data_IF_468737502445
#
_entry.id   IF_468737502445
#
_cell.length_a   1.000
_cell.length_b   1.000
_cell.length_c   1.000
_cell.angle_alpha   90.00
_cell.angle_beta   90.00
_cell.angle_gamma   90.00
#
_symmetry.space_group_name_H-M   'P 1'
#
loop_
_entity.id
_entity.type
_entity.pdbx_description
1 polymer ?
#
# COMPACT_ATOMS: atom_id res chain seq x y z
N UNK A 1 26.64 -1.85 -21.94
CA UNK A 1 26.65 -2.07 -20.57
C UNK A 1 25.13 -1.01 -20.22
N UNK A 2 24.18 -2.05 -20.04
CA UNK A 2 22.59 -1.78 -19.65
C UNK A 2 23.22 -0.63 -18.46
N UNK A 3 22.45 1.04 -18.46
CA UNK A 3 22.96 1.48 -17.55
C UNK A 3 22.04 1.50 -16.22
N UNK A 4 22.96 1.16 -15.22
CA UNK A 4 22.06 0.93 -13.99
C UNK A 4 20.95 1.59 -13.59
N UNK A 5 20.03 1.39 -13.40
CA UNK A 5 19.08 2.80 -13.07
C UNK A 5 19.60 3.30 -11.91
N UNK A 6 19.70 4.29 -11.83
CA UNK A 6 20.05 5.31 -10.87
C UNK A 6 18.48 5.71 -9.92
N UNK A 7 18.56 4.89 -8.85
CA UNK A 7 17.27 4.98 -7.82
C UNK A 7 17.55 6.50 -7.06
N UNK A 8 16.64 6.60 -6.67
CA UNK A 8 16.22 8.09 -6.14
C UNK A 8 17.10 8.52 -4.86
N UNK A 9 17.90 7.18 -4.77
CA UNK A 9 18.89 7.82 -3.30
C UNK A 9 19.46 6.53 -3.30
N UNK A 10 20.59 7.04 -2.74
CA UNK A 10 21.73 6.30 -2.12
C UNK A 10 21.96 6.33 -0.32
N UNK A 11 20.98 6.67 -0.06
CA UNK A 11 20.84 6.98 1.47
C UNK A 11 21.38 5.92 2.76
N UNK A 12 21.18 5.09 2.08
CA UNK A 12 21.20 3.53 2.34
C UNK A 12 22.47 3.02 2.31
N UNK A 13 23.45 3.82 1.31
CA UNK A 13 24.99 3.05 1.33
C UNK A 13 25.29 2.58 2.28
N UNK A 14 25.90 1.21 2.29
CA UNK A 14 26.75 0.48 2.75
C UNK A 14 26.12 -0.17 4.59
N UNK A 15 24.93 0.20 4.13
CA UNK A 15 23.63 -0.66 5.14
C UNK A 15 23.73 -2.17 4.38
N UNK A 16 23.75 -2.98 4.87
CA UNK A 16 23.84 -4.69 5.16
C UNK A 16 22.29 -5.24 5.57
N UNK A 17 21.90 -6.14 4.70
CA UNK A 17 20.23 -6.42 5.27
C UNK A 17 20.56 -8.34 4.48
N UNK A 18 20.05 -8.91 5.76
CA UNK A 18 20.06 -10.25 5.43
C UNK A 18 18.58 -10.59 5.49
N UNK A 19 18.54 -10.93 4.18
CA UNK A 19 16.49 -10.86 3.74
C UNK A 19 16.15 -12.80 3.93
N UNK A 20 15.44 -13.06 4.66
CA UNK A 20 14.94 -14.64 4.78
C UNK A 20 13.39 -14.37 4.34
N UNK A 21 12.66 -13.19 3.99
CA UNK A 21 11.37 -13.17 3.34
C UNK A 21 11.16 -13.76 1.91
N UNK A 22 9.60 -14.28 2.29
CA UNK A 22 9.01 -14.64 0.56
C UNK A 22 7.73 -14.04 0.53
N UNK A 23 7.18 -14.45 -0.21
CA UNK A 23 5.91 -13.71 -1.21
C UNK A 23 5.85 -12.22 -1.48
N UNK A 24 5.21 -11.69 -0.52
CA UNK A 24 4.95 -10.19 -0.90
C UNK A 24 5.64 -9.33 0.25
N UNK A 25 5.52 -9.32 1.70
CA UNK A 25 5.46 -8.15 2.46
C UNK A 25 6.71 -8.44 3.09
N UNK A 26 7.15 -9.47 3.34
CA UNK A 26 9.03 -8.94 3.74
C UNK A 26 9.50 -8.69 2.18
N UNK A 27 9.55 -9.42 1.17
CA UNK A 27 10.60 -8.81 0.22
C UNK A 27 10.30 -7.19 -0.51
N UNK A 28 8.94 -6.97 -0.36
CA UNK A 28 8.85 -5.41 -0.71
C UNK A 28 9.53 -4.58 0.11
N UNK A 29 9.58 -4.75 1.55
CA UNK A 29 10.22 -4.31 2.59
C UNK A 29 11.66 -4.01 2.64
N UNK A 30 12.25 -5.30 2.02
CA UNK A 30 13.20 -5.16 1.76
C UNK A 30 13.90 -4.96 0.36
N UNK A 31 12.91 -4.62 -0.99
CA UNK A 31 12.88 -4.38 -2.03
C UNK A 31 13.63 -2.78 -1.66
N UNK A 32 12.67 -1.86 -0.93
CA UNK A 32 12.72 -0.81 -0.48
C UNK A 32 13.72 -0.61 -0.31
N UNK A 33 14.28 -1.22 0.95
CA UNK A 33 16.32 -0.94 1.05
C UNK A 33 17.01 -1.18 -0.13
N UNK A 34 16.80 -2.12 -0.60
CA UNK A 34 17.68 -2.24 -2.00
C UNK A 34 17.55 -1.12 -2.64
N UNK A 35 16.24 -0.46 -3.03
CA UNK A 35 16.24 0.78 -3.72
C UNK A 35 16.98 2.14 -3.35
N UNK A 36 17.35 1.78 -2.08
CA UNK A 36 18.01 2.72 -1.34
C UNK A 36 19.36 2.88 -1.29
N UNK A 37 19.42 2.05 -1.70
CA UNK A 37 21.22 1.62 -2.03
C UNK A 37 21.85 0.80 -0.88
N UNK A 38 21.10 0.04 -0.19
CA UNK A 38 21.08 -1.30 0.69
C UNK A 38 21.75 -2.30 0.20
N UNK A 39 23.06 -3.18 0.43
CA UNK A 39 23.52 -4.08 0.02
C UNK A 39 22.31 -5.50 0.70
N UNK A 40 21.30 -6.21 -0.07
CA UNK A 40 20.35 -6.91 0.42
C UNK A 40 21.03 -8.24 0.06
N UNK A 41 21.17 -9.22 0.78
CA UNK A 41 21.47 -10.90 0.71
C UNK A 41 19.89 -11.70 0.77
N UNK A 42 19.45 -12.01 0.03
CA UNK A 42 18.12 -13.07 0.41
C UNK A 42 18.28 -14.04 0.18
N UNK A 43 18.48 -14.77 1.35
CA UNK A 43 18.87 -16.35 2.09
C UNK A 43 17.38 -17.20 1.33
N UNK A 44 18.05 -17.94 0.56
CA UNK A 44 16.63 -19.02 -0.07
C UNK A 44 17.03 -20.35 0.19
N UNK A 45 16.11 -21.37 0.11
CA UNK A 45 16.09 -22.55 0.66
C UNK A 45 16.36 -23.43 -0.54
N UNK A 46 17.78 -23.92 -0.69
CA UNK A 46 18.39 -24.83 -1.53
C UNK A 46 17.42 -25.79 -2.64
N UNK A 47 17.45 -25.48 -3.84
CA UNK A 47 16.06 -25.93 -4.42
C UNK A 47 14.83 -26.11 -4.61
N UNK A 48 14.47 -24.92 -3.78
CA UNK A 48 12.93 -24.60 -3.77
C UNK A 48 12.71 -22.99 -4.00
N UNK A 49 13.35 -22.24 -3.15
CA UNK A 49 13.71 -21.08 -3.12
C UNK A 49 12.25 -19.98 -2.76
N UNK A 50 11.98 -18.86 -2.91
CA UNK A 50 10.78 -18.33 -2.90
C UNK A 50 9.50 -18.83 -3.65
N UNK A 51 8.45 -19.25 -3.66
CA UNK A 51 7.31 -19.76 -3.86
C UNK A 51 6.85 -18.75 -5.01
N UNK A 52 6.56 -17.27 -4.79
CA UNK A 52 6.42 -16.20 -5.77
C UNK A 52 7.18 -16.71 -7.67
N UNK A 53 8.65 -17.23 -7.24
CA UNK A 53 9.14 -18.00 -8.52
C UNK A 53 8.01 -19.23 -9.39
N UNK A 54 7.19 -19.53 -8.51
CA UNK A 54 6.46 -20.37 -8.90
C UNK A 54 4.93 -20.39 -9.48
N UNK A 55 4.48 -18.71 -9.05
CA UNK A 55 3.26 -18.73 -9.58
C UNK A 55 3.07 -18.32 -11.40
N UNK A 56 1.46 -18.00 -11.73
CA UNK A 56 1.27 -17.64 -13.08
C UNK A 56 2.19 -16.73 -13.42
N UNK A 57 2.15 -15.04 -12.91
CA UNK A 57 3.38 -14.49 -13.01
C UNK A 57 4.96 -14.83 -12.71
N UNK A 58 5.44 -15.71 -12.53
CA UNK A 58 6.72 -16.74 -12.37
C UNK A 58 7.87 -15.93 -11.72
N UNK A 59 8.82 -15.65 -12.98
CA UNK A 59 9.89 -14.65 -12.44
C UNK A 59 9.64 -13.22 -12.59
N UNK A 60 8.86 -13.13 -13.44
CA UNK A 60 8.36 -11.62 -13.14
C UNK A 60 7.91 -10.79 -11.97
N UNK A 61 6.71 -11.64 -11.24
CA UNK A 61 6.53 -11.56 -10.35
C UNK A 61 7.49 -11.60 -8.68
N UNK A 62 8.47 -12.49 -8.79
CA UNK A 62 9.56 -12.63 -8.13
C UNK A 62 10.40 -11.28 -8.36
N UNK A 63 10.76 -11.21 -9.79
CA UNK A 63 12.24 -9.88 -9.64
C UNK A 63 11.14 -8.28 -9.36
N UNK A 64 9.74 -8.13 -9.28
CA UNK A 64 9.63 -6.64 -8.96
C UNK A 64 9.54 -6.58 -7.67
N UNK A 65 9.85 -7.89 -6.67
CA UNK A 65 10.14 -7.67 -5.44
C UNK A 65 11.02 -7.90 -4.68
N UNK A 66 12.25 -8.66 -5.62
CA UNK A 66 13.43 -8.79 -5.45
C UNK A 66 15.02 -8.21 -6.34
N UNK A 67 14.66 -7.27 -7.65
CA UNK A 67 15.74 -6.61 -7.83
C UNK A 67 16.34 -5.89 -7.11
N UNK A 68 17.78 -6.18 -7.35
CA UNK A 68 18.90 -5.25 -7.03
C UNK A 68 19.64 -6.44 -5.33
N UNK A 69 18.69 -7.24 -5.12
CA UNK A 69 19.43 -8.05 -3.62
C UNK A 69 19.96 -9.67 -5.01
N UNK A 70 21.25 -9.97 -3.78
CA UNK A 70 22.07 -10.90 -4.31
C UNK A 70 20.76 -12.47 -3.68
N UNK A 71 21.36 -13.27 -4.58
CA UNK A 71 20.88 -14.52 -3.80
C UNK A 71 21.75 -15.21 -3.30
N UNK A 72 21.42 -16.14 -2.20
CA UNK A 72 22.22 -17.35 -1.69
C UNK A 72 21.16 -18.17 -1.46
N UNK A 73 21.44 -19.39 -1.80
CA UNK A 73 20.79 -21.06 -1.20
C UNK A 73 21.40 -21.23 -0.11
N UNK A 74 20.68 -21.31 1.04
CA UNK A 74 21.40 -21.70 2.12
C UNK A 74 20.64 -22.44 3.04
N UNK A 75 21.07 -23.86 3.53
CA UNK A 75 20.25 -24.88 3.98
C UNK A 75 20.34 -24.84 5.21
N UNK A 76 19.85 -23.83 5.88
CA UNK A 76 19.42 -23.46 7.23
C UNK A 76 19.18 -24.95 8.30
N UNK A 77 18.70 -25.78 8.17
CA UNK A 77 18.65 -26.92 8.94
C UNK A 77 19.97 -27.74 9.16
N UNK A 78 20.74 -27.58 8.29
CA UNK A 78 22.23 -28.18 8.66
C UNK A 78 22.78 -27.24 9.50
N UNK A 79 24.16 -27.52 10.23
CA UNK A 79 24.95 -26.91 11.23
C UNK A 79 25.57 -25.73 10.53
N UNK A 80 26.32 -26.04 9.15
CA UNK A 80 27.17 -25.50 7.99
C UNK A 80 25.91 -24.15 7.73
N UNK A 81 24.99 -24.81 7.15
CA UNK A 81 24.15 -23.48 6.66
C UNK A 81 23.59 -22.67 8.06
N UNK A 82 23.43 -23.15 9.28
CA UNK A 82 23.31 -22.14 10.48
C UNK A 82 24.75 -21.25 11.06
N UNK A 83 25.68 -21.93 10.33
CA UNK A 83 27.02 -21.63 10.68
C UNK A 83 27.32 -19.89 9.93
N UNK A 84 27.09 -20.25 8.57
CA UNK A 84 27.29 -19.26 7.40
C UNK A 84 25.97 -18.27 7.90
N UNK A 85 24.72 -18.29 7.78
CA UNK A 85 23.93 -17.13 8.42
C UNK A 85 24.14 -16.53 9.86
N UNK A 86 24.81 -17.04 10.81
CA UNK A 86 25.00 -16.30 11.92
C UNK A 86 26.57 -15.12 11.45
N UNK A 87 27.47 -15.77 10.36
CA UNK A 87 28.50 -15.05 9.77
C UNK A 87 28.19 -14.16 9.64
N UNK A 88 27.57 -13.94 8.40
CA UNK A 88 26.03 -13.12 7.51
C UNK A 88 25.34 -12.02 8.49
N UNK A 89 24.71 -12.86 9.53
CA UNK A 89 24.11 -11.67 10.75
C UNK A 89 25.50 -10.94 11.56
N UNK A 90 26.33 -11.43 11.68
CA UNK A 90 27.82 -10.76 12.79
C UNK A 90 27.90 -9.68 11.95
N UNK A 91 27.81 -9.58 10.62
CA UNK A 91 28.35 -8.24 9.59
C UNK A 91 27.46 -7.59 9.02
N UNK A 92 25.95 -7.86 9.64
CA UNK A 92 24.76 -7.03 8.95
C UNK A 92 24.22 -5.89 9.92
N UNK A 93 23.59 -5.03 9.11
CA UNK A 93 22.80 -4.01 10.00
C UNK A 93 21.39 -4.29 10.28
N UNK A 94 21.05 -5.14 9.30
CA UNK A 94 19.51 -5.66 9.38
C UNK A 94 19.59 -7.29 8.91
N UNK A 95 18.24 -7.56 9.42
CA UNK A 95 17.75 -9.57 9.26
C UNK A 95 16.31 -8.75 10.01
N UNK A 96 15.27 -9.41 8.28
CA UNK A 96 14.12 -9.13 8.20
C UNK A 96 14.16 -10.75 7.65
N UNK A 97 12.98 -10.99 8.46
CA UNK A 97 12.13 -12.39 8.01
C UNK A 97 10.15 -12.28 8.32
N UNK A 98 9.79 -13.09 7.23
CA UNK A 98 8.45 -13.27 7.36
C UNK A 98 8.23 -14.79 7.80
N UNK A 99 8.72 -15.43 8.16
CA UNK A 99 8.06 -16.88 8.78
C UNK A 99 6.93 -16.41 9.67
N UNK A 100 6.32 -17.71 10.47
CA UNK A 100 5.50 -17.73 11.26
C UNK A 100 6.98 -17.34 12.61
N UNK A 101 6.06 -16.40 13.78
CA UNK A 101 6.83 -16.53 14.49
C UNK A 101 7.37 -18.04 15.48
N UNK A 102 8.39 -17.59 15.78
CA UNK A 102 9.56 -19.01 16.32
C UNK A 102 10.23 -19.75 14.88
N UNK A 103 9.65 -19.48 14.12
CA UNK A 103 10.46 -20.57 13.36
C UNK A 103 11.60 -20.55 13.00
N UNK A 104 12.50 -19.41 12.68
CA UNK A 104 14.10 -19.35 12.97
C UNK A 104 14.40 -19.39 14.14
N UNK A 105 13.81 -18.56 15.05
CA UNK A 105 13.72 -19.51 16.52
C UNK A 105 14.37 -21.19 16.94
N UNK A 106 13.82 -22.32 16.00
CA UNK A 106 14.39 -23.88 16.00
C UNK A 106 15.32 -23.42 15.40
N UNK A 107 16.12 -22.80 14.33
CA UNK A 107 17.29 -22.96 13.65
C UNK A 107 17.94 -22.90 14.57
N UNK A 108 17.76 -21.88 15.85
CA UNK A 108 19.23 -21.42 16.59
C UNK A 108 19.56 -19.81 15.81
N UNK A 109 18.17 -19.06 14.76
CA UNK A 109 18.31 -17.84 13.85
C UNK A 109 17.32 -17.13 14.73
N UNK A 110 16.68 -17.10 15.82
CA UNK A 110 15.42 -16.44 16.17
C UNK A 110 16.99 -14.99 16.85
N UNK A 111 16.12 -13.71 17.50
CA UNK A 111 16.29 -12.52 17.41
C UNK A 111 17.53 -12.64 18.57
N UNK A 112 17.58 -13.54 19.57
CA UNK A 112 18.02 -13.92 21.17
C UNK A 112 19.51 -14.38 20.28
N UNK A 113 19.12 -15.02 19.30
CA UNK A 113 20.66 -16.02 18.72
C UNK A 113 21.72 -15.20 17.80
N UNK A 114 20.71 -14.33 17.01
CA UNK A 114 21.11 -13.20 15.93
C UNK A 114 21.79 -12.02 16.57
N UNK A 115 21.01 -11.62 17.99
CA UNK A 115 21.94 -10.78 18.45
C UNK A 115 23.04 -11.02 19.56
N UNK A 116 23.36 -12.34 19.86
CA UNK A 116 23.90 -13.09 20.95
C UNK A 116 25.56 -12.84 20.12
N UNK A 117 25.46 -12.68 18.89
CA UNK A 117 26.63 -12.51 17.37
C UNK A 117 26.50 -10.94 17.46
N UNK A 118 26.00 -10.00 17.22
CA UNK A 118 25.92 -8.98 16.66
C UNK A 118 24.57 -7.94 17.68
N UNK A 119 25.35 -7.76 18.95
CA UNK A 119 24.19 -6.91 19.70
C UNK A 119 23.77 -5.32 19.06
N UNK A 120 24.17 -4.73 17.82
CA UNK A 120 23.77 -4.10 17.23
C UNK A 120 22.78 -4.31 15.90
N UNK A 121 22.64 -5.52 15.39
CA UNK A 121 21.63 -5.67 15.05
C UNK A 121 19.96 -5.40 15.20
N UNK A 122 19.26 -4.47 14.07
CA UNK A 122 18.16 -4.41 13.93
C UNK A 122 17.14 -5.65 13.07
N UNK A 123 16.21 -6.60 13.74
CA UNK A 123 15.77 -7.80 13.45
C UNK A 123 14.39 -7.53 13.41
N UNK A 124 14.00 -7.33 12.01
CA UNK A 124 12.38 -7.16 11.59
C UNK A 124 11.99 -8.04 11.56
N UNK A 125 10.83 -8.85 11.97
CA UNK A 125 9.89 -9.66 11.64
C UNK A 125 8.47 -9.38 11.39
N UNK A 126 8.08 -9.81 10.12
CA UNK A 126 7.03 -9.18 9.68
C UNK A 126 5.95 -10.50 9.72
N UNK A 127 4.89 -10.79 10.00
CA UNK A 127 3.83 -11.82 10.53
C UNK A 127 2.39 -11.14 10.30
N UNK A 128 1.58 -12.00 10.14
CA UNK A 128 0.22 -11.70 10.31
C UNK A 128 -0.31 -10.98 10.95
N UNK A 129 -0.06 -11.55 12.77
CA UNK A 129 -0.93 -11.15 13.66
C UNK A 129 0.21 -10.70 14.88
N UNK A 130 1.05 -10.76 14.45
CA UNK A 130 2.63 -10.73 15.13
C UNK A 130 3.29 -11.37 16.55
N UNK A 131 4.29 -11.12 17.17
CA UNK A 131 4.57 -12.07 18.30
C UNK A 131 4.55 -11.65 19.66
N UNK A 132 3.06 -11.01 19.72
CA UNK A 132 2.49 -10.77 21.01
C UNK A 132 1.43 -11.54 21.64
N UNK A 133 0.71 -12.04 20.86
CA UNK A 133 -0.55 -13.70 21.17
C UNK A 133 -0.10 -14.19 20.49
N UNK A 134 0.05 -15.51 21.67
CA UNK A 134 0.42 -17.09 21.54
C UNK A 134 -0.57 -17.75 20.94
N UNK A 135 -2.11 -17.64 20.94
CA UNK A 135 -2.61 -18.13 20.12
C UNK A 135 -2.95 -18.08 18.84
N UNK A 136 -2.36 -17.00 18.31
CA UNK A 136 -2.15 -16.43 16.67
C UNK A 136 -1.21 -16.37 16.03
N UNK A 137 0.10 -16.41 16.83
CA UNK A 137 1.53 -16.58 16.42
C UNK A 137 1.34 -18.04 15.71
N UNK A 138 1.01 -19.25 15.78
CA UNK A 138 0.85 -20.26 15.11
C UNK A 138 -0.12 -20.31 13.16
N UNK A 139 -1.09 -19.65 13.94
CA UNK A 139 -2.07 -19.33 12.92
C UNK A 139 -1.35 -18.48 11.07
N UNK A 140 -1.85 -19.46 10.16
CA UNK A 140 -1.19 -18.99 8.64
C UNK A 140 -1.94 -17.58 8.22
N UNK A 141 -1.01 -16.85 7.22
CA UNK A 141 -2.28 -15.65 7.16
C UNK A 141 -1.63 -14.99 5.93
N UNK A 142 -2.33 -14.18 4.97
CA UNK A 142 -2.58 -13.93 3.75
C UNK A 142 -2.96 -13.01 3.89
N UNK A 143 -2.84 -11.79 2.74
CA UNK A 143 -3.51 -10.67 2.53
C UNK A 143 -5.25 -10.39 3.05
N UNK A 144 -5.86 -11.17 2.19
CA UNK A 144 -7.25 -11.38 1.93
C UNK A 144 -8.12 -11.94 3.27
N UNK A 145 -6.86 -12.80 4.12
CA UNK A 145 -7.13 -13.26 5.02
C UNK A 145 -7.32 -12.03 6.72
N UNK A 146 -5.97 -11.37 6.29
CA UNK A 146 -6.17 -10.12 7.34
C UNK A 146 -7.46 -9.44 7.01
N UNK A 147 -7.60 -9.00 5.56
CA UNK A 147 -8.42 -7.79 5.49
C UNK A 147 -9.85 -8.33 5.83
N UNK A 148 -10.50 -9.44 5.90
CA UNK A 148 -11.25 -9.93 6.69
C UNK A 148 -11.12 -10.30 8.63
N UNK A 149 -10.15 -10.44 8.55
CA UNK A 149 -9.91 -10.18 9.95
C UNK A 149 -10.22 -8.77 10.57
N UNK A 150 -9.64 -8.06 9.83
CA UNK A 150 -9.72 -6.17 10.78
C UNK A 150 -10.85 -6.03 10.01
N UNK A 151 -11.72 -6.29 9.37
CA UNK A 151 -12.72 -5.65 9.35
C UNK A 151 -13.30 -4.92 8.14
N UNK A 152 -11.57 -5.03 7.26
CA UNK A 152 -11.67 -4.00 6.16
C UNK A 152 -12.51 -4.44 4.77
N UNK A 153 -12.67 -5.54 5.07
CA UNK A 153 -13.90 -5.95 4.14
C UNK A 153 -15.50 -5.38 4.17
N UNK A 154 -15.50 -4.97 5.58
CA UNK A 154 -16.71 -3.92 5.81
C UNK A 154 -16.88 -3.18 5.14
N UNK A 155 -15.89 -2.64 4.95
CA UNK A 155 -16.01 -0.31 4.68
C UNK A 155 -16.25 -0.96 2.96
N UNK A 156 -16.14 -1.66 2.13
CA UNK A 156 -16.11 -1.80 0.65
C UNK A 156 -17.27 -1.60 0.30
N UNK A 157 -18.06 -1.69 -0.88
CA UNK A 157 -19.31 -1.73 -1.04
C UNK A 157 -20.21 -0.82 0.01
N UNK A 158 -22.03 -1.09 -0.49
CA UNK A 158 -22.78 -0.88 0.20
C UNK A 158 -23.46 -1.61 1.12
N UNK A 159 -24.77 -1.07 1.91
CA UNK A 159 -25.10 -1.60 3.06
C UNK A 159 -25.99 -2.97 2.28
N UNK A 160 -26.01 -4.04 2.75
CA UNK A 160 -26.77 -5.33 2.41
C UNK A 160 -25.56 -5.91 1.26
N UNK A 161 -24.62 -5.12 0.69
CA UNK A 161 -23.82 -6.08 -0.07
C UNK A 161 -22.57 -7.06 0.89
N UNK A 162 -22.72 -8.27 -0.19
CA UNK A 162 -21.35 -9.27 0.79
C UNK A 162 -20.38 -9.01 0.92
N UNK A 163 -19.20 -9.04 1.73
CA UNK A 163 -18.25 -8.65 2.31
C UNK A 163 -17.29 -8.44 0.99
N UNK A 164 -16.78 -7.19 0.84
CA UNK A 164 -15.42 -7.27 -0.90
C UNK A 164 -13.98 -6.57 -0.31
N UNK A 165 -13.09 -7.73 -0.54
CA UNK A 165 -11.81 -7.84 -0.26
C UNK A 165 -11.44 -6.18 -1.52
N UNK A 166 -10.01 -5.84 -1.40
CA UNK A 166 -9.06 -5.05 -2.25
C UNK A 166 -9.37 -5.94 -3.32
N UNK A 167 -9.14 -5.44 -4.21
CA UNK A 167 -8.42 -5.70 -5.88
C UNK A 167 -7.28 -6.49 -5.84
N UNK A 168 -6.61 -6.46 -4.97
CA UNK A 168 -4.91 -6.74 -5.08
C UNK A 168 -4.50 -6.75 -3.32
N UNK A 169 -3.00 -7.13 -2.86
CA UNK A 169 -2.65 -7.57 -1.77
C UNK A 169 -2.01 -5.85 -1.42
N UNK A 170 -3.11 -5.20 -0.84
CA UNK A 170 -3.06 -3.67 -0.17
C UNK A 170 -2.67 -4.12 1.51
N UNK A 171 -2.84 -5.17 2.43
CA UNK A 171 -1.76 -5.08 3.43
C UNK A 171 -0.77 -5.54 3.61
N UNK A 172 -0.66 -6.65 2.52
CA UNK A 172 0.70 -7.03 1.97
C UNK A 172 2.11 -5.85 1.22
N UNK A 173 1.47 -4.81 0.52
CA UNK A 173 2.37 -3.92 0.24
C UNK A 173 2.15 -2.70 0.56
N UNK A 174 0.92 -2.45 2.12
CA UNK A 174 1.45 -1.54 3.27
C UNK A 174 2.10 -1.77 4.12
N UNK A 175 2.59 -2.75 4.74
CA UNK A 175 3.44 -3.94 5.58
C UNK A 175 4.59 -3.45 5.14
N UNK A 176 4.99 -3.76 3.78
CA UNK A 176 6.40 -3.44 3.34
C UNK A 176 6.76 -2.28 3.43
N UNK A 177 6.13 -1.23 3.13
CA UNK A 177 6.94 0.21 3.03
C UNK A 177 7.17 0.89 4.56
N UNK A 178 5.44 -0.06 5.64
CA UNK A 178 5.86 0.16 6.98
C UNK A 178 6.95 -0.48 7.58
N UNK A 179 7.31 -1.80 7.46
CA UNK A 179 8.78 -2.22 7.33
C UNK A 179 9.93 -1.58 7.06
N UNK A 180 9.56 -0.77 5.82
CA UNK A 180 11.00 -0.24 5.53
C UNK A 180 11.19 0.63 6.21
N UNK A 181 10.17 1.35 6.12
CA UNK A 181 9.82 2.94 7.20
C UNK A 181 10.66 2.40 8.75
N UNK A 182 10.01 1.35 9.25
CA UNK A 182 10.55 0.94 10.74
C UNK A 182 11.76 0.69 11.18
N UNK A 183 12.14 0.33 9.70
CA UNK A 183 14.10 -0.05 9.65
C UNK A 183 14.58 1.24 9.77
N UNK A 184 14.22 1.97 8.70
CA UNK A 184 14.70 3.18 8.27
C UNK A 184 15.02 3.82 9.70
N UNK A 185 13.65 4.11 10.57
CA UNK A 185 13.61 4.34 11.82
C UNK A 185 14.50 4.23 12.94
N UNK A 186 14.74 2.86 12.84
CA UNK A 186 15.57 1.63 13.59
C UNK A 186 17.36 2.03 13.30
N UNK A 187 17.28 2.27 11.82
CA UNK A 187 18.67 2.69 11.91
C UNK A 187 19.30 3.71 12.17
N UNK A 188 18.51 5.10 12.27
CA UNK A 188 18.51 6.16 12.84
C UNK A 188 18.94 6.04 14.20
N UNK A 189 18.05 5.64 15.39
CA UNK A 189 18.18 4.96 16.77
C UNK A 189 19.23 4.58 16.77
N UNK A 190 19.34 3.67 16.02
CA UNK A 190 20.68 3.31 16.25
C UNK A 190 22.23 3.36 15.97
N UNK A 191 21.97 4.54 15.27
CA UNK A 191 23.58 5.81 14.98
C UNK A 191 23.48 6.50 16.24
N UNK A 192 22.34 6.97 16.78
CA UNK A 192 22.38 7.65 17.99
C UNK A 192 22.61 7.12 19.26
N UNK A 193 22.35 5.63 19.44
CA UNK A 193 22.10 4.91 21.12
C UNK A 193 23.20 3.78 21.04
N UNK A 194 23.77 3.51 19.42
CA UNK A 194 24.57 2.10 19.29
C UNK A 194 24.20 0.93 19.49
N UNK A 195 22.89 0.66 19.88
CA UNK A 195 22.18 -0.53 20.11
C UNK A 195 21.00 -0.52 19.23
N UNK A 196 21.15 -1.94 18.92
CA UNK A 196 20.27 -2.76 17.93
C UNK A 196 18.81 -3.36 18.45
N UNK A 197 17.71 -3.62 17.72
CA UNK A 197 16.62 -3.47 18.11
C UNK A 197 15.65 -5.18 17.72
N UNK A 198 14.59 -5.37 18.54
CA UNK A 198 13.55 -5.98 17.32
C UNK A 198 12.12 -5.70 17.14
N UNK A 199 12.32 -5.74 15.85
CA UNK A 199 10.90 -5.04 15.25
C UNK A 199 9.68 -5.78 14.86
N UNK A 200 8.42 -5.96 16.01
CA UNK A 200 7.52 -6.70 15.52
C UNK A 200 6.73 -5.63 14.34
N UNK A 201 6.28 -6.21 13.27
CA UNK A 201 5.70 -5.53 12.14
C UNK A 201 4.44 -6.79 11.63
N UNK A 202 3.16 -6.51 12.19
CA UNK A 202 2.53 -7.10 11.71
C UNK A 202 0.94 -6.50 10.61
N UNK A 203 1.03 -7.64 10.13
CA UNK A 203 -0.35 -7.46 8.64
C UNK A 203 -1.50 -6.77 9.54
N UNK A 204 -2.34 -6.52 10.22
CA UNK A 204 -3.31 -6.50 11.47
C UNK A 204 -2.88 -4.78 11.42
N UNK A 205 -1.91 -4.97 12.32
CA UNK A 205 -1.45 -3.29 12.94
C UNK A 205 -1.46 -2.72 11.59
N UNK A 206 -0.43 -2.65 10.36
CA UNK A 206 -0.58 -2.73 9.19
C UNK A 206 -1.82 -2.14 8.38
N UNK A 207 -2.97 -2.92 8.39
CA UNK A 207 -4.11 -2.45 8.01
C UNK A 207 -4.56 -1.32 9.29
N UNK A 208 -4.95 -1.44 10.15
CA UNK A 208 -5.22 -0.47 11.18
C UNK A 208 -4.70 0.87 10.70
N UNK A 209 -3.38 0.99 9.93
CA UNK A 209 -2.76 2.40 9.84
C UNK A 209 -3.63 2.64 8.73
N UNK A 210 -3.71 1.77 7.94
CA UNK A 210 -5.03 1.73 6.54
C UNK A 210 -6.12 2.77 6.72
N UNK A 211 -6.46 2.36 7.80
CA UNK A 211 -8.01 2.20 7.95
C UNK A 211 -8.08 3.65 9.41
N UNK A 212 -7.05 4.27 9.44
CA UNK A 212 -6.63 5.12 10.90
C UNK A 212 -8.04 5.69 11.32
N UNK A 213 -8.34 6.49 10.70
CA UNK A 213 -9.73 7.61 10.89
C UNK A 213 -10.47 6.91 11.38
N UNK A 214 -11.01 5.84 10.30
CA UNK A 214 -12.07 4.78 11.08
C UNK A 214 -12.15 3.86 12.24
N UNK A 215 -10.61 3.82 12.02
CA UNK A 215 -10.15 2.72 13.58
C UNK A 215 -10.64 3.89 14.81
N UNK A 216 -9.99 5.04 14.41
CA UNK A 216 -10.58 6.49 15.95
C UNK A 216 -11.52 6.73 15.88
N UNK A 217 -12.39 6.74 15.24
CA UNK A 217 -13.85 7.03 14.51
C UNK A 217 -15.09 5.59 16.04
N UNK A 218 -14.49 4.40 15.54
CA UNK A 218 -14.93 3.55 15.79
C UNK A 218 -14.43 3.22 17.92
N UNK A 219 -13.24 3.33 17.75
CA UNK A 219 -12.86 3.49 19.34
C UNK A 219 -13.12 4.78 20.23
N UNK A 220 -13.19 5.86 19.47
CA UNK A 220 -13.74 7.08 20.44
C UNK A 220 -14.96 6.49 20.80
N UNK A 221 -16.18 6.48 19.32
CA UNK A 221 -17.70 6.47 20.26
C UNK A 221 -18.69 5.28 19.91
N UNK A 222 -17.64 3.90 20.35
CA UNK A 222 -18.57 3.00 19.92
C UNK A 222 -19.28 2.57 18.76
N UNK A 223 -18.91 2.56 17.68
CA UNK A 223 -20.02 2.79 16.79
C UNK A 223 -19.53 2.24 15.59
N UNK A 224 -20.01 1.50 14.15
CA UNK A 224 -19.91 0.92 13.25
C UNK A 224 -19.61 1.69 12.14
N UNK A 225 -18.85 1.99 11.58
CA UNK A 225 -18.67 2.70 9.80
C UNK A 225 -19.23 1.59 8.99
N UNK A 226 -20.58 3.07 8.63
CA UNK A 226 -21.39 2.50 7.37
C UNK A 226 -21.01 2.36 6.21
N UNK A 227 -21.32 1.53 5.47
CA UNK A 227 -20.96 1.08 3.75
C UNK A 227 -21.46 2.21 3.19
N UNK A 228 -20.86 3.21 2.64
CA UNK A 228 -21.52 3.77 1.42
C UNK A 228 -21.37 4.41 0.16
N UNK A 229 -20.90 2.74 -0.34
CA UNK A 229 -20.34 2.81 -1.63
C UNK A 229 -19.07 3.43 -1.88
N UNK A 230 -19.39 3.97 -3.36
CA UNK A 230 -18.40 5.27 -4.44
C UNK A 230 -18.71 6.63 -3.76
N UNK A 231 -19.43 6.93 -2.60
CA UNK A 231 -19.94 8.54 -1.97
C UNK A 231 -18.39 8.67 -1.18
N UNK A 232 -18.36 9.83 -1.46
CA UNK A 232 -17.33 10.63 -0.62
C UNK A 232 -17.25 10.76 0.89
N UNK A 233 -16.09 10.41 1.54
CA UNK A 233 -16.15 10.58 3.20
C UNK A 233 -16.43 11.90 3.56
N UNK A 234 -16.93 12.68 2.86
CA UNK A 234 -17.33 14.57 3.35
C UNK A 234 -18.66 14.34 3.62
N UNK A 235 -19.91 13.18 2.72
CA UNK A 235 -21.02 12.97 3.02
C UNK A 235 -21.40 13.89 1.98
N UNK A 236 -20.51 14.81 1.62
CA UNK A 236 -21.22 16.00 0.36
C UNK A 236 -22.13 15.58 -1.54
N UNK A 237 -23.13 15.44 -1.06
CA UNK A 237 -23.96 15.15 -2.05
C UNK A 237 -23.58 15.16 -3.76
N UNK A 238 -22.25 15.98 -3.57
CA UNK A 238 -21.49 16.18 -5.24
C UNK A 238 -20.28 15.55 -5.12
N UNK A 239 -19.95 14.50 -4.09
CA UNK A 239 -18.78 13.29 -4.10
C UNK A 239 -18.92 12.36 -4.23
N UNK A 240 -18.94 11.47 -5.46
CA UNK A 240 -19.52 10.23 -5.89
C UNK A 240 -18.92 9.96 -7.09
N UNK A 241 -19.44 8.96 -7.75
CA UNK A 241 -19.36 7.83 -8.90
C UNK A 241 -20.08 8.13 -9.37
N UNK A 242 -20.35 8.32 -11.01
CA UNK A 242 -21.50 8.35 -11.85
C UNK A 242 -20.99 8.08 -12.74
N UNK A 243 -22.11 6.81 -13.69
CA UNK A 243 -21.96 6.67 -14.92
C UNK A 243 -22.27 7.69 -15.95
N UNK A 244 -21.33 7.75 -16.72
CA UNK A 244 -21.34 8.48 -18.15
C UNK A 244 -21.73 7.75 -19.43
N UNK A 245 -21.92 8.24 -20.40
CA UNK A 245 -22.80 7.83 -21.75
C UNK A 245 -21.56 6.53 -22.30
N UNK A 246 -19.96 7.27 -21.57
CA UNK A 246 -18.88 6.03 -22.39
C UNK A 246 -18.39 5.54 -21.06
N UNK A 247 -18.35 5.52 -19.91
CA UNK A 247 -17.52 5.06 -18.66
C UNK A 247 -17.89 5.63 -17.32
N UNK A 248 -17.27 6.21 -16.52
CA UNK A 248 -17.67 6.87 -15.24
C UNK A 248 -16.87 7.39 -14.88
N UNK A 249 -17.21 8.46 -13.63
CA UNK A 249 -16.62 9.43 -13.53
C UNK A 249 -16.65 9.85 -11.90
N UNK A 250 -15.60 9.81 -11.43
CA UNK A 250 -15.41 10.17 -10.20
C UNK A 250 -15.44 11.40 -10.17
N UNK A 251 -15.79 12.30 -9.08
CA UNK A 251 -16.25 13.73 -8.67
C UNK A 251 -16.26 14.05 -7.10
N UNK A 252 -15.55 15.51 -6.86
CA UNK A 252 -14.85 15.17 -5.74
C UNK A 252 -15.81 16.86 -5.30
N UNK A 253 -17.01 16.86 -5.53
CA UNK A 253 -17.86 18.47 -5.57
C UNK A 253 -17.88 18.62 -4.19
N UNK A 254 -17.26 18.98 -3.00
CA UNK A 254 -17.15 18.22 -1.90
C UNK A 254 -17.57 19.74 -1.05
N UNK A 255 -17.54 20.99 -1.80
CA UNK A 255 -17.40 22.03 -0.97
C UNK A 255 -18.87 22.46 -1.52
N UNK A 256 -19.71 23.77 -1.56
CA UNK A 256 -20.75 24.28 -2.00
C UNK A 256 -20.26 24.87 -3.35
N UNK A 257 -18.63 25.96 -3.18
CA UNK A 257 -18.34 26.41 -4.16
C UNK A 257 -18.20 25.29 -5.65
N UNK A 258 -17.71 23.77 -4.97
CA UNK A 258 -17.19 22.67 -5.97
C UNK A 258 -18.67 22.50 -6.55
N UNK A 259 -20.11 22.55 -5.71
CA UNK A 259 -21.06 22.21 -5.91
C UNK A 259 -22.31 23.25 -6.99
N UNK A 260 -21.62 24.51 -6.70
CA UNK A 260 -21.84 25.31 -7.54
C UNK A 260 -21.46 25.03 -9.26
N UNK A 261 -20.33 25.28 -9.15
CA UNK A 261 -19.19 24.84 -10.16
C UNK A 261 -19.91 24.01 -11.20
N UNK A 262 -20.19 22.94 -10.33
CA UNK A 262 -20.45 21.17 -11.08
C UNK A 262 -21.76 21.79 -11.91
N UNK A 263 -22.94 22.42 -11.00
CA UNK A 263 -24.29 22.39 -11.41
C UNK A 263 -24.13 23.47 -12.79
N UNK A 264 -23.52 24.39 -12.48
CA UNK A 264 -22.58 25.34 -13.56
C UNK A 264 -22.31 24.66 -15.39
N UNK A 265 -21.20 23.54 -14.79
CA UNK A 265 -20.92 22.73 -16.04
C UNK A 265 -21.70 21.82 -16.49
N UNK A 266 -22.78 21.38 -15.60
CA UNK A 266 -23.95 20.32 -16.09
C UNK A 266 -25.24 21.94 -16.58
N UNK A 267 -25.00 22.81 -16.67
CA UNK A 267 -26.17 24.01 -16.92
C UNK A 267 -27.58 23.52 -16.63
N UNK A 268 -27.45 23.10 -15.30
CA UNK A 268 -28.46 22.87 -13.97
C UNK A 268 -29.44 24.51 -13.71
N UNK A 269 -30.33 24.88 -13.91
CA UNK A 269 -30.58 25.84 -13.16
C UNK A 269 -30.32 25.95 -12.36
N UNK A 270 -30.16 27.59 -11.36
CA UNK A 270 -29.90 27.84 -9.67
C UNK A 270 -31.04 27.19 -8.81
N UNK A 271 -32.27 27.78 -9.41
CA UNK A 271 -33.41 27.52 -8.88
C UNK A 271 -33.57 25.62 -8.27
N UNK A 272 -33.84 25.07 -9.50
CA UNK A 272 -33.53 23.63 -9.58
C UNK A 272 -32.68 23.04 -8.07
N UNK A 273 -31.35 23.77 -8.34
CA UNK A 273 -30.28 23.19 -7.19
C UNK A 273 -30.88 24.21 -6.10
N UNK A 274 -31.03 25.16 -5.33
CA UNK A 274 -31.68 25.32 -4.41
C UNK A 274 -32.80 25.04 -3.72
N UNK A 275 -33.73 24.00 -4.14
CA UNK A 275 -34.53 23.25 -4.15
C UNK A 275 -33.81 21.65 -3.15
N UNK A 276 -33.27 21.55 -3.63
CA UNK A 276 -32.24 20.48 -2.48
C UNK A 276 -30.84 20.71 -2.19
N UNK A 277 -30.22 21.44 -2.01
CA UNK A 277 -29.34 22.11 -1.12
C UNK A 277 -29.85 22.41 0.12
N UNK A 278 -29.49 22.46 1.20
CA UNK A 278 -29.25 22.97 2.37
C UNK A 278 -28.72 24.67 2.50
N UNK A 279 -29.58 25.35 3.32
CA UNK A 279 -28.82 26.62 2.90
C UNK A 279 -27.69 26.74 4.25
N UNK A 280 -26.62 28.04 3.44
CA UNK A 280 -25.34 27.37 4.31
C UNK A 280 -25.84 28.16 5.59
N UNK A 281 -25.61 27.50 6.75
CA UNK A 281 -25.48 28.13 8.17
C UNK A 281 -23.99 28.90 7.94
N UNK A 282 -23.57 29.59 8.48
CA UNK A 282 -22.64 30.09 8.17
C UNK A 282 -21.10 29.54 9.12
N UNK A 283 -21.61 29.09 10.07
CA UNK A 283 -20.54 28.30 11.43
C UNK A 283 -20.80 26.84 10.82
N UNK A 284 -19.37 26.51 10.55
CA UNK A 284 -19.44 25.14 10.49
C UNK A 284 -18.95 24.32 9.62
N UNK A 285 -19.84 23.70 8.61
CA UNK A 285 -19.14 22.94 7.85
C UNK A 285 -18.65 23.68 6.31
N UNK A 286 -17.25 23.50 5.88
CA UNK A 286 -17.30 24.02 4.42
C UNK A 286 -18.04 22.85 3.11
N UNK A 287 -18.38 21.73 3.61
CA UNK A 287 -19.07 20.48 2.96
C UNK A 287 -20.50 20.91 2.60
N UNK A 288 -20.86 20.77 1.30
CA UNK A 288 -22.05 21.30 0.73
C UNK A 288 -22.86 19.77 1.44
N UNK A 289 -23.95 19.97 1.35
CA UNK A 289 -25.02 18.98 2.10
C UNK A 289 -26.77 19.20 1.35
N UNK A 290 -27.26 18.37 1.41
CA UNK A 290 -28.38 18.06 0.21
C UNK A 290 -29.87 17.74 1.52
N UNK A 291 -30.68 18.61 0.85
CA UNK A 291 -31.95 18.48 1.82
C UNK A 291 -32.56 16.97 1.95
N UNK A 292 -32.38 16.68 0.64
CA UNK A 292 -32.82 15.10 0.04
C UNK A 292 -31.85 14.70 -0.70
N UNK A 293 -30.13 14.24 -0.74
CA UNK A 293 -29.47 13.36 -0.42
C UNK A 293 -29.98 12.54 -2.11
N UNK A 294 -30.68 12.16 -2.20
CA UNK A 294 -31.16 10.82 -2.77
C UNK A 294 -31.37 11.76 -4.53
N UNK A 295 -32.56 12.77 -4.17
CA UNK A 295 -33.29 13.42 -5.51
C UNK A 295 -31.98 14.07 -5.90
N UNK A 296 -30.74 14.33 -5.14
CA UNK A 296 -29.52 14.94 -6.04
C UNK A 296 -28.85 14.19 -6.49
N UNK A 297 -28.90 12.95 -5.93
CA UNK A 297 -27.68 12.03 -6.56
C UNK A 297 -28.69 11.77 -7.96
N UNK A 298 -30.04 11.56 -7.91
CA UNK A 298 -30.73 11.25 -8.92
C UNK A 298 -30.58 12.52 -10.25
N UNK A 299 -30.23 13.20 -9.67
CA UNK A 299 -30.23 14.24 -10.54
C UNK A 299 -29.10 14.36 -11.54
N UNK A 300 -28.31 14.63 -10.72
CA UNK A 300 -26.73 14.12 -11.21
C UNK A 300 -26.41 12.98 -11.97
N UNK A 301 -27.32 12.09 -11.31
CA UNK A 301 -26.99 10.81 -12.55
C UNK A 301 -27.34 11.14 -13.72
N UNK A 302 -28.53 11.73 -13.71
CA UNK A 302 -29.25 12.07 -15.15
C UNK A 302 -28.57 12.84 -16.51
N UNK A 303 -28.17 13.62 -15.55
CA UNK A 303 -27.50 15.15 -16.69
C UNK A 303 -25.85 14.02 -16.77
N UNK A 304 -25.23 13.59 -15.92
CA UNK A 304 -24.12 13.01 -16.25
C UNK A 304 -24.00 12.12 -17.65
N UNK A 305 -25.22 11.01 -17.81
CA UNK A 305 -25.42 10.50 -18.37
C UNK A 305 -24.98 10.86 -19.62
N UNK A 306 -25.67 11.59 -19.80
CA UNK A 306 -25.55 12.31 -21.53
C UNK A 306 -24.45 12.73 -21.97
N UNK A 307 -23.16 12.96 -20.99
CA UNK A 307 -22.25 13.65 -21.59
C UNK A 307 -21.07 12.39 -21.40
N UNK A 308 -19.97 12.40 -22.39
CA UNK A 308 -18.71 12.20 -22.36
C UNK A 308 -17.96 12.25 -20.61
N UNK A 309 -17.62 10.51 -20.09
CA UNK A 309 -16.64 11.07 -19.36
C UNK A 309 -15.48 11.64 -18.96
N UNK A 310 -14.29 11.78 -20.45
CA UNK A 310 -13.52 12.26 -20.75
C UNK A 310 -13.39 13.81 -20.72
N UNK A 311 -14.27 14.38 -21.49
CA UNK A 311 -14.92 15.77 -21.61
C UNK A 311 -15.23 16.25 -20.55
N UNK A 312 -16.23 15.78 -19.65
CA UNK A 312 -16.84 16.21 -18.21
C UNK A 312 -15.44 16.51 -17.55
N UNK A 313 -14.56 14.71 -17.41
CA UNK A 313 -13.22 15.60 -16.45
C UNK A 313 -12.74 16.67 -16.93
N UNK A 314 -11.91 17.37 -18.45
CA UNK A 314 -11.40 17.65 -18.67
C UNK A 314 -12.30 19.44 -17.81
N UNK A 315 -13.55 19.19 -18.13
CA UNK A 315 -14.13 20.72 -18.18
C UNK A 315 -14.49 20.98 -16.51
N UNK A 316 -14.68 20.19 -15.94
CA UNK A 316 -14.80 20.06 -14.19
C UNK A 316 -13.38 20.69 -13.62
N UNK A 317 -12.24 19.58 -14.11
CA UNK A 317 -11.13 20.26 -13.69
C UNK A 317 -10.65 21.54 -14.19
N UNK A 318 -10.99 22.55 -15.29
CA UNK A 318 -11.06 23.46 -15.52
C UNK A 318 -11.69 24.50 -14.79
N UNK A 319 -12.97 24.13 -14.15
CA UNK A 319 -13.90 24.54 -13.53
C UNK A 319 -13.63 24.71 -11.91
N UNK A 320 -12.36 23.95 -12.00
CA UNK A 320 -11.70 24.14 -10.39
C UNK A 320 -12.66 22.81 -9.40
N UNK A 321 -13.52 22.06 -10.22
CA UNK A 321 -14.00 20.98 -9.59
C UNK A 321 -13.14 19.68 -9.69
N UNK A 322 -12.37 19.08 -8.77
CA UNK A 322 -11.97 17.73 -9.15
C UNK A 322 -12.80 16.46 -9.65
N UNK A 323 -12.50 16.16 -10.82
CA UNK A 323 -13.24 14.66 -11.32
C UNK A 323 -11.92 14.36 -12.14
N UNK A 324 -12.52 12.61 -11.97
CA UNK A 324 -11.42 11.76 -12.83
C UNK A 324 -12.22 10.67 -13.39
N UNK A 325 -12.12 10.59 -14.74
CA UNK A 325 -12.65 9.52 -15.66
C UNK A 325 -11.98 7.87 -14.74
N UNK A 326 -13.08 7.31 -14.77
CA UNK A 326 -12.36 5.59 -13.95
C UNK A 326 -11.67 5.09 -14.91
N UNK A 327 -10.68 4.69 -14.98
CA UNK A 327 -9.40 4.14 -15.95
C UNK A 327 -9.18 2.72 -15.10
N UNK A 328 -8.96 1.93 -16.53
CA UNK A 328 -8.41 0.64 -16.07
C UNK A 328 -6.75 0.78 -15.54
N UNK A 329 -6.09 0.17 -15.22
CA UNK A 329 -5.12 0.22 -14.70
C UNK A 329 -3.55 0.38 -15.81
N UNK A 330 -4.71 -0.26 -17.05
CA UNK A 330 -3.70 -0.32 -18.15
C UNK A 330 -3.37 0.58 -19.14
N UNK A 331 -4.93 1.44 -18.86
CA UNK A 331 -5.08 2.97 -19.65
C UNK A 331 -4.34 3.70 -18.57
N UNK A 332 -4.56 3.62 -17.49
CA UNK A 332 -3.68 4.98 -16.42
C UNK A 332 -2.09 4.95 -16.60
N UNK A 333 -1.46 3.52 -16.81
CA UNK A 333 0.05 3.26 -16.87
C UNK A 333 0.57 3.85 -18.53
N UNK A 334 -0.25 3.39 -19.03
CA UNK A 334 0.17 3.98 -20.85
C UNK A 334 -0.09 5.68 -20.56
N UNK A 335 -0.92 5.90 -20.13
CA UNK A 335 -1.27 7.97 -20.05
C UNK A 335 -0.32 8.72 -19.43
N UNK A 336 -0.15 7.55 -18.50
CA UNK A 336 1.32 8.53 -17.76
C UNK A 336 2.64 8.03 -18.17
N UNK A 337 2.69 7.38 -18.59
CA UNK A 337 4.14 7.06 -19.40
C UNK A 337 4.06 8.28 -20.50
N UNK A 338 3.09 8.31 -21.31
CA UNK A 338 3.03 9.35 -22.32
C UNK A 338 3.12 10.63 -22.13
N UNK A 339 2.45 11.51 -20.87
CA UNK A 339 2.42 12.15 -20.28
C UNK A 339 3.73 12.95 -19.36
N UNK A 340 4.39 11.48 -19.06
CA UNK A 340 5.81 11.81 -18.45
C UNK A 340 5.32 11.89 -16.66
N UNK A 341 4.42 11.88 -16.17
CA UNK A 341 3.92 11.25 -14.83
C UNK A 341 4.66 10.03 -14.85
N UNK A 342 4.48 8.62 -15.38
CA UNK A 342 5.13 7.43 -14.65
C UNK A 342 6.33 7.89 -15.56
N UNK A 343 8.04 7.70 -15.11
CA UNK A 343 8.89 7.18 -15.88
C UNK A 343 9.60 5.89 -14.99
N UNK A 344 8.40 4.34 -15.95
CA UNK A 344 9.50 3.38 -15.81
C UNK A 344 10.26 2.93 -15.31
N UNK A 345 10.78 2.07 -14.52
CA UNK A 345 12.18 1.24 -14.02
C UNK A 345 12.52 -0.04 -14.86
N UNK A 346 13.61 -0.44 -15.65
CA UNK A 346 13.87 -1.97 -15.84
C UNK A 346 14.02 -2.79 -15.64
N UNK A 347 14.03 -3.72 -14.74
CA UNK A 347 14.54 -4.55 -13.77
C UNK A 347 14.75 -5.94 -13.93
N UNK A 348 15.93 -6.53 -14.07
CA UNK A 348 16.32 -7.86 -14.66
C UNK A 348 16.13 -7.68 -16.16
N UNK A 349 16.84 -9.30 -16.44
CA UNK A 349 16.84 -9.81 -17.98
C UNK A 349 16.03 -10.68 -18.34
N UNK A 350 15.74 -10.70 -19.64
CA UNK A 350 14.72 -12.43 -20.53
C UNK A 350 13.45 -12.28 -20.29
N UNK A 351 12.96 -13.40 -20.04
CA UNK A 351 12.06 -13.31 -19.68
C UNK A 351 11.60 -13.34 -18.46
N UNK A 352 12.49 -12.78 -16.91
CA UNK A 352 12.55 -12.45 -15.61
C UNK A 352 12.27 -11.05 -15.62
N UNK A 353 12.28 -9.98 -16.68
CA UNK A 353 12.26 -8.69 -16.89
C UNK A 353 11.21 -8.28 -16.24
N UNK A 354 10.98 -7.27 -15.20
CA UNK A 354 9.82 -6.56 -15.29
C UNK A 354 10.35 -4.98 -15.14
N UNK A 355 8.87 -4.09 -15.39
CA UNK A 355 8.75 -3.08 -15.54
C UNK A 355 7.94 -2.26 -14.49
N UNK A 356 8.58 -1.76 -13.24
CA UNK A 356 8.24 -1.21 -12.34
C UNK A 356 8.03 0.23 -12.13
N UNK A 357 6.90 0.80 -11.71
CA UNK A 357 6.78 2.26 -11.26
C UNK A 357 7.78 2.80 -10.42
N UNK A 358 8.82 2.23 -10.07
CA UNK A 358 9.67 2.83 -8.78
C UNK A 358 9.12 3.23 -7.63
N UNK A 359 9.50 4.02 -6.56
CA UNK A 359 9.30 3.76 -5.52
C UNK A 359 8.14 4.88 -4.43
N UNK A 360 7.35 5.57 -6.02
CA UNK A 360 6.19 6.13 -5.45
C UNK A 360 6.58 7.55 -5.06
N UNK A 361 8.14 7.82 -5.35
CA UNK A 361 8.50 9.34 -4.87
C UNK A 361 9.76 9.50 -5.47
N UNK A 362 10.14 10.84 -5.75
CA UNK A 362 11.53 11.07 -6.25
C UNK A 362 12.24 12.35 -4.80
N UNK A 363 13.18 12.42 -5.05
CA UNK A 363 14.44 13.62 -4.55
C UNK A 363 14.86 14.30 -5.55
N UNK A 364 14.37 15.39 -5.80
CA UNK A 364 14.63 16.83 -6.74
C UNK A 364 15.46 17.62 -5.98
N UNK A 365 16.80 17.26 -6.20
CA UNK A 365 18.09 18.24 -6.10
C UNK A 365 18.71 19.12 -6.46
#
# INVERSE_FOLDING_TARGET
MAAVPQFPTQALRGVRVVDFSHVIAGPFATFHLAQMGAEVTKVEKPGGGDVMRRTVSGARAFTAFNAGKRMREIDIASDAGRAEVLALAREADVMVDNYRPGVLRRYGLGYDDVKAVNPRIIYCAISGYGCSDPARTSQGAYDHVIQAFTGMTMLAGTEGDPPVKTGFPVIDAATGIIGALAIVVALRERDRTGAGCFLDVSMWASALQLMYSFACETLTRDQEIPRVGNKGYSGSPGADTFACRDGWLAIGANTEAHVARLMQVLEVESAEVALLLEPTSGEGSCFARARDPQAFRELLAARLLNHSAADLELRLNAAGVPAARVRTLREFTQEAIDTGLLQPIVLGDGDAQAITPGLGWRCLG
#
